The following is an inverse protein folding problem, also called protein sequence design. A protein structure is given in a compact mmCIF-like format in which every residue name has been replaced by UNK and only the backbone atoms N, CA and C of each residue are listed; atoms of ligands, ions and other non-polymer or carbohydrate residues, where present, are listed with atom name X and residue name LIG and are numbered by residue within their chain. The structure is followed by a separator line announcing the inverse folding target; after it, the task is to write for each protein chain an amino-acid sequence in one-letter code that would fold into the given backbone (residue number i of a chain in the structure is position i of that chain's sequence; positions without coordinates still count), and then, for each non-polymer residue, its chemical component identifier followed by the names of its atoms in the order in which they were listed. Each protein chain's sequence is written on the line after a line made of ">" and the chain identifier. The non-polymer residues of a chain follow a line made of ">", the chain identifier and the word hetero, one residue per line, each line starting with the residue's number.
data_IF_318125856742
#
_entry.id   IF_318125856742
#
_cell.length_a   1.000
_cell.length_b   1.000
_cell.length_c   1.000
_cell.angle_alpha   90.00
_cell.angle_beta   90.00
_cell.angle_gamma   90.00
#
_symmetry.space_group_name_H-M   'P 1'
#
loop_
_entity.id
_entity.type
_entity.pdbx_description
1 polymer ?
#
# COMPACT_ATOMS: atom_id res chain seq x y z
N UNK A 1 -33.10 1.75 22.99
CA UNK A 1 -32.44 2.79 22.05
C UNK A 1 -31.12 3.35 22.50
N UNK A 2 -30.22 2.71 21.37
CA UNK A 2 -29.06 3.28 21.83
C UNK A 2 -29.01 4.71 20.80
N UNK A 3 -28.11 5.79 21.61
CA UNK A 3 -27.92 6.94 21.54
C UNK A 3 -26.96 6.74 19.73
N UNK A 4 -27.18 7.71 18.95
CA UNK A 4 -26.51 7.55 17.76
C UNK A 4 -25.72 8.40 17.99
N UNK A 5 -24.50 7.62 17.66
CA UNK A 5 -23.15 8.25 17.52
C UNK A 5 -22.65 10.02 17.07
N UNK A 6 -23.13 11.00 17.18
CA UNK A 6 -22.97 12.38 16.72
C UNK A 6 -21.53 12.27 15.88
N UNK A 7 -21.19 12.19 14.87
CA UNK A 7 -19.50 12.26 14.31
C UNK A 7 -19.15 13.71 13.71
N UNK A 8 -18.42 14.12 14.56
CA UNK A 8 -18.20 15.68 14.28
C UNK A 8 -17.79 16.01 12.99
N UNK A 9 -18.33 17.62 12.69
CA UNK A 9 -18.30 18.35 11.17
C UNK A 9 -16.61 18.13 10.84
N UNK A 10 -15.61 18.41 11.72
CA UNK A 10 -14.29 18.39 11.79
C UNK A 10 -13.49 17.17 11.03
N UNK A 11 -14.47 15.82 11.25
CA UNK A 11 -14.04 14.18 10.93
C UNK A 11 -15.02 13.74 10.33
N UNK A 12 -16.62 14.26 9.66
CA UNK A 12 -17.55 13.66 9.10
C UNK A 12 -17.36 14.27 7.72
N UNK A 13 -17.74 13.69 7.04
CA UNK A 13 -18.08 13.78 5.59
C UNK A 13 -17.10 14.61 4.98
N UNK A 14 -15.83 13.76 5.06
CA UNK A 14 -14.56 14.56 4.60
C UNK A 14 -13.97 13.47 3.00
N UNK A 15 -13.55 13.81 2.06
CA UNK A 15 -12.73 13.31 1.24
C UNK A 15 -11.32 13.63 1.37
N UNK A 16 -11.09 11.70 1.68
CA UNK A 16 -9.86 11.26 2.40
C UNK A 16 -9.43 10.77 1.19
N UNK A 17 -7.89 10.71 1.07
CA UNK A 17 -6.75 10.02 -0.34
C UNK A 17 -5.69 8.69 0.58
N UNK A 18 -6.00 7.89 0.52
CA UNK A 18 -5.04 6.82 1.59
C UNK A 18 -3.99 6.63 0.91
N UNK A 19 -4.31 6.90 -1.00
CA UNK A 19 -3.10 6.17 -1.78
C UNK A 19 -3.38 4.83 -1.62
N UNK A 20 -4.33 4.23 -1.68
CA UNK A 20 -4.77 2.68 -1.06
C UNK A 20 -6.12 2.40 -1.32
N UNK A 21 -6.14 1.40 -2.01
CA UNK A 21 -7.34 0.28 -2.26
C UNK A 21 -8.13 -0.79 -0.92
N UNK A 22 -7.35 -0.77 0.27
CA UNK A 22 -7.40 -1.76 0.82
C UNK A 22 -7.15 -2.96 0.77
N UNK A 23 -7.00 -3.78 -0.48
CA UNK A 23 -7.76 -4.72 -0.96
C UNK A 23 -5.75 -6.07 -0.75
N UNK A 24 -6.13 -6.86 -1.18
CA UNK A 24 -5.00 -8.36 -1.04
C UNK A 24 -4.70 -7.81 -2.71
N UNK A 25 -3.17 -7.42 -2.80
CA UNK A 25 -2.72 -7.91 -3.76
C UNK A 25 -1.44 -8.72 -3.40
N UNK A 26 -0.72 -9.36 -4.85
CA UNK A 26 0.09 -9.99 -4.73
C UNK A 26 1.37 -9.21 -5.27
N UNK A 27 2.47 -9.20 -4.03
CA UNK A 27 3.34 -8.35 -4.71
C UNK A 27 4.41 -8.65 -5.10
N UNK A 28 4.82 -10.41 -5.16
CA UNK A 28 5.30 -11.37 -5.41
C UNK A 28 6.75 -12.05 -4.42
N UNK A 29 6.35 -10.90 -3.23
CA UNK A 29 7.22 -11.23 -2.00
C UNK A 29 6.45 -12.33 -1.11
N UNK A 30 5.40 -12.73 -1.45
CA UNK A 30 4.42 -13.79 -0.56
C UNK A 30 5.42 -14.37 0.71
N UNK A 31 4.50 -14.45 1.93
CA UNK A 31 5.44 -15.24 2.80
C UNK A 31 4.83 -17.03 3.05
N UNK A 32 3.53 -17.28 1.78
CA UNK A 32 2.85 -18.14 1.83
C UNK A 32 1.88 -18.60 3.00
N UNK A 33 1.51 -17.34 3.90
CA UNK A 33 0.80 -17.51 5.13
C UNK A 33 -0.65 -16.80 4.13
N UNK A 34 -1.75 -17.76 4.19
CA UNK A 34 -3.25 -17.19 3.79
C UNK A 34 -3.59 -16.05 4.49
N UNK A 35 -4.47 -14.97 4.30
CA UNK A 35 -4.71 -13.44 4.81
C UNK A 35 -6.63 -14.28 4.98
N UNK A 36 -6.90 -13.97 6.21
CA UNK A 36 -7.93 -13.76 6.67
C UNK A 36 -9.03 -13.52 7.96
N UNK A 37 -9.89 -12.86 7.41
CA UNK A 37 -10.14 -11.49 8.80
C UNK A 37 -10.68 -12.45 9.83
N UNK A 38 -11.02 -14.11 9.33
CA UNK A 38 -11.64 -15.31 10.21
C UNK A 38 -11.63 -16.42 9.95
N UNK A 39 -11.52 -17.67 10.35
CA UNK A 39 -10.47 -18.67 10.29
C UNK A 39 -11.78 -19.07 9.35
N UNK A 40 -13.14 -19.19 9.38
CA UNK A 40 -14.16 -19.54 8.16
C UNK A 40 -13.67 -19.24 6.61
N UNK A 41 -13.35 -18.04 6.63
CA UNK A 41 -12.70 -17.60 5.60
C UNK A 41 -11.24 -17.93 4.84
N UNK A 42 -10.72 -19.10 5.22
CA UNK A 42 -9.27 -19.12 5.27
C UNK A 42 -9.15 -19.47 3.46
N UNK A 43 -8.76 -18.56 2.57
CA UNK A 43 -8.39 -19.33 0.85
C UNK A 43 -6.72 -19.17 1.10
N UNK A 44 -6.68 -20.29 0.67
CA UNK A 44 -5.11 -20.59 0.10
C UNK A 44 -4.78 -19.78 -0.68
N UNK A 45 -5.54 -19.39 -1.80
CA UNK A 45 -5.15 -18.67 -3.38
C UNK A 45 -4.53 -17.35 -1.99
N UNK A 46 -5.07 -16.55 -1.42
CA UNK A 46 -4.57 -15.21 -0.62
C UNK A 46 -2.57 -15.38 -0.09
N UNK A 47 -2.15 -16.84 -0.40
CA UNK A 47 -0.71 -17.30 0.55
C UNK A 47 0.09 -16.14 0.13
N UNK A 48 0.10 -15.72 -1.31
CA UNK A 48 1.14 -14.57 -1.87
C UNK A 48 0.36 -13.19 -1.45
N UNK A 49 -0.36 -12.76 -1.27
CA UNK A 49 -0.90 -11.34 -0.97
C UNK A 49 -1.14 -10.54 0.31
N UNK A 50 -0.64 -9.65 0.27
CA UNK A 50 -0.12 -8.87 0.88
C UNK A 50 -1.45 -7.40 0.79
N UNK A 51 -2.90 -6.92 2.48
CA UNK A 51 -3.09 -5.84 1.81
C UNK A 51 -2.44 -4.38 1.79
N UNK A 52 -2.85 -3.97 0.89
CA UNK A 52 -2.19 -2.69 0.26
C UNK A 52 -2.03 -1.52 1.88
N UNK A 53 -1.10 -1.12 2.18
CA UNK A 53 -0.90 -0.39 3.14
C UNK A 53 -1.38 1.14 2.84
N UNK A 54 -2.25 2.30 3.25
CA UNK A 54 -2.54 3.00 3.43
C UNK A 54 -0.61 4.22 3.36
N UNK A 55 -0.37 4.93 2.13
CA UNK A 55 0.59 5.92 1.90
C UNK A 55 0.81 6.86 2.47
N UNK A 56 -0.38 7.67 3.75
CA UNK A 56 -0.24 8.41 4.74
C UNK A 56 1.04 8.22 5.51
N UNK A 57 1.29 9.21 5.81
CA UNK A 57 2.58 9.25 6.68
C UNK A 57 4.01 8.79 6.09
N UNK A 58 4.02 8.14 4.84
CA UNK A 58 5.07 7.59 4.06
C UNK A 58 6.52 8.12 4.34
N UNK A 59 6.50 9.17 4.50
CA UNK A 59 7.96 10.05 4.70
C UNK A 59 8.90 9.53 6.24
N UNK A 60 7.81 8.80 7.16
CA UNK A 60 8.21 8.63 8.29
C UNK A 60 8.19 7.27 8.67
N UNK A 61 8.43 6.33 7.38
CA UNK A 61 8.66 5.26 7.46
C UNK A 61 10.29 4.54 6.61
N UNK A 62 11.14 4.38 7.34
CA UNK A 62 12.46 3.93 7.47
C UNK A 62 12.44 2.18 6.79
N UNK A 63 11.38 1.79 6.89
CA UNK A 63 11.67 0.50 6.39
C UNK A 63 10.45 0.38 5.33
N UNK A 64 10.21 -0.23 3.85
CA UNK A 64 9.12 -0.55 3.28
C UNK A 64 9.16 -1.88 2.54
N UNK A 65 7.68 -2.36 2.26
CA UNK A 65 7.20 -3.81 2.13
C UNK A 65 7.49 -4.60 3.12
N UNK A 66 6.13 -5.71 3.16
CA UNK A 66 5.97 -6.36 3.97
C UNK A 66 7.05 -7.17 4.99
N UNK A 67 8.30 -7.09 4.35
CA UNK A 67 9.58 -8.24 4.74
C UNK A 67 10.47 -6.75 5.29
N UNK A 68 10.24 -5.40 4.83
CA UNK A 68 10.98 -4.58 5.83
C UNK A 68 12.09 -4.57 4.82
N UNK A 69 12.50 -5.47 3.79
CA UNK A 69 14.09 -5.06 3.39
C UNK A 69 14.43 -4.51 2.47
N UNK A 70 13.48 -3.03 2.04
CA UNK A 70 13.03 -1.90 1.56
C UNK A 70 13.67 -0.64 1.99
N UNK A 71 14.59 -0.14 2.24
CA UNK A 71 14.98 1.29 2.58
C UNK A 71 14.99 2.81 2.16
N UNK A 72 14.43 2.22 0.79
CA UNK A 72 14.85 3.53 -0.51
C UNK A 72 12.95 3.22 -0.88
N UNK A 73 12.70 4.13 -1.84
CA UNK A 73 10.98 4.11 -2.28
C UNK A 73 11.69 3.28 -3.59
N UNK A 74 12.82 3.40 -4.06
CA UNK A 74 13.19 2.84 -5.37
C UNK A 74 13.50 1.78 -4.99
N UNK A 75 13.90 1.19 -4.16
CA UNK A 75 14.06 -0.24 -3.45
C UNK A 75 12.84 -0.68 -3.52
N UNK A 76 12.04 -0.17 -2.91
CA UNK A 76 10.71 -0.78 -2.94
C UNK A 76 9.82 -0.52 -3.99
N UNK A 77 9.70 0.01 -5.16
CA UNK A 77 9.29 0.09 -5.98
C UNK A 77 10.05 -1.02 -7.14
N UNK A 78 11.05 -1.15 -7.14
CA UNK A 78 11.90 -2.53 -7.96
C UNK A 78 11.16 -3.70 -7.49
N UNK A 79 11.38 -3.65 -6.71
CA UNK A 79 10.93 -5.31 -6.05
C UNK A 79 9.36 -5.34 -6.14
N UNK A 80 8.65 -4.97 -6.77
CA UNK A 80 6.69 -5.00 -6.65
C UNK A 80 7.03 -6.11 -8.03
N UNK A 81 6.74 -7.35 -7.78
CA UNK A 81 6.10 -8.34 -9.05
C UNK A 81 4.58 -8.55 -9.38
N UNK A 82 4.62 -9.60 -9.53
CA UNK A 82 2.74 -10.20 -9.64
C UNK A 82 1.77 -8.81 -10.09
N UNK A 83 0.94 -8.93 -9.36
CA UNK A 83 -0.26 -7.58 -9.81
C UNK A 83 0.66 -6.51 -9.85
N UNK A 84 1.87 -5.98 -9.11
CA UNK A 84 2.26 -4.52 -9.44
C UNK A 84 3.41 -4.25 -10.72
N UNK A 85 3.30 -5.70 -11.25
CA UNK A 85 4.04 -5.50 -12.18
C UNK A 85 3.85 -3.99 -13.35
N UNK A 86 3.18 -4.24 -13.61
CA UNK A 86 3.08 -2.69 -14.41
C UNK A 86 2.89 -1.81 -13.91
N UNK A 87 2.73 -1.32 -13.17
CA UNK A 87 3.15 0.15 -12.14
C UNK A 87 4.71 -0.12 -11.79
N UNK A 88 5.57 -1.03 -11.26
CA UNK A 88 6.63 -1.07 -11.47
C UNK A 88 7.38 -0.31 -12.82
N UNK A 89 7.00 -1.27 -13.85
CA UNK A 89 7.63 -0.93 -15.49
C UNK A 89 7.09 0.63 -16.03
N UNK A 90 5.88 1.41 -15.55
CA UNK A 90 5.57 2.32 -15.55
C UNK A 90 6.29 3.26 -15.03
N UNK A 91 7.16 3.23 -13.68
CA UNK A 91 8.03 3.97 -12.74
C UNK A 91 9.22 3.58 -13.61
N UNK A 92 9.64 2.42 -14.41
CA UNK A 92 11.01 2.70 -14.66
C UNK A 92 11.02 3.45 -16.13
N UNK A 93 10.09 3.23 -16.94
CA UNK A 93 9.77 3.89 -18.29
C UNK A 93 9.96 5.39 -17.51
N UNK A 94 9.81 6.09 -16.47
CA UNK A 94 9.56 7.76 -15.97
C UNK A 94 11.19 8.23 -16.44
N UNK A 95 11.21 9.27 -17.10
CA UNK A 95 12.31 10.07 -16.70
C UNK A 95 12.64 10.36 -15.58
N UNK A 96 14.19 11.19 -15.22
CA UNK A 96 14.76 10.89 -14.25
C UNK A 96 13.64 12.15 -13.71
N UNK A 97 13.31 13.51 -14.41
CA UNK A 97 12.57 14.54 -13.94
C UNK A 97 11.05 13.96 -13.24
N UNK A 98 10.55 12.91 -13.97
CA UNK A 98 9.46 12.60 -13.29
C UNK A 98 9.52 11.76 -12.47
N UNK A 99 10.54 11.24 -12.17
CA UNK A 99 11.07 10.20 -10.83
C UNK A 99 11.20 10.99 -9.61
N UNK A 100 11.94 12.35 -10.09
CA UNK A 100 11.90 12.99 -9.21
C UNK A 100 10.64 14.02 -8.73
N UNK A 101 9.85 14.03 -9.46
CA UNK A 101 8.82 14.59 -9.33
C UNK A 101 7.34 13.79 -8.32
N UNK A 102 7.63 12.09 -8.48
CA UNK A 102 7.11 10.99 -7.62
C UNK A 102 7.65 10.94 -6.94
N UNK A 103 9.17 11.26 -6.46
CA UNK A 103 9.84 11.54 -5.16
C UNK A 103 9.17 11.74 -4.61
N UNK A 104 9.36 13.32 -5.30
CA UNK A 104 9.02 14.92 -3.84
C UNK A 104 7.61 14.42 -3.71
N UNK A 105 6.05 14.01 -4.63
CA UNK A 105 5.17 13.76 -4.29
C UNK A 105 5.11 12.35 -2.66
N UNK A 106 5.62 11.55 -2.87
CA UNK A 106 6.07 10.39 -1.58
C UNK A 106 6.41 11.18 -0.54
N UNK A 107 6.95 11.97 -0.56
CA UNK A 107 8.12 12.85 0.61
C UNK A 107 6.90 13.67 1.04
N UNK A 108 6.04 14.07 0.23
CA UNK A 108 5.36 15.26 0.51
C UNK A 108 3.60 14.10 2.03
N UNK A 109 3.60 13.07 1.24
CA UNK A 109 2.99 11.51 2.67
C UNK A 109 3.10 11.74 3.68
#
# INVERSE_FOLDING_TARGET
>A
MAEGIEVPDFIGGKTIHPYSDFLLDDIGTGDNIPQAAKPEYLDPSTANKFRTAPLWGLRFRSWMMHDGKSVTYHQAIERHAGEAVKARDRYEHLTPVQKGQLQAFLNSL
#
